data_IF_529369818164
#
_entry.id   IF_529369818164
#
_cell.length_a   1.000
_cell.length_b   1.000
_cell.length_c   1.000
_cell.angle_alpha   90.00
_cell.angle_beta   90.00
_cell.angle_gamma   90.00
#
_symmetry.space_group_name_H-M   'P 1'
#
loop_
_entity.id
_entity.type
_entity.pdbx_description
1 polymer ?
#
# COMPACT_ATOMS: atom_id res chain seq x y z
N UNK A 1 28.65 26.84 -36.21
CA UNK A 1 27.61 26.98 -34.81
C UNK A 1 26.29 25.73 -34.95
N UNK A 2 25.39 25.82 -35.97
CA UNK A 2 24.25 24.83 -35.73
C UNK A 2 24.73 23.19 -35.44
N UNK A 3 25.85 22.66 -35.60
CA UNK A 3 26.30 21.45 -35.32
C UNK A 3 26.32 21.46 -33.65
N UNK A 4 27.03 22.55 -33.06
CA UNK A 4 27.56 22.66 -31.74
C UNK A 4 26.10 22.78 -31.03
N UNK A 5 25.28 23.73 -31.43
CA UNK A 5 24.01 24.15 -30.52
C UNK A 5 22.98 22.80 -30.77
N UNK A 6 23.17 21.88 -31.87
CA UNK A 6 22.61 20.85 -32.07
C UNK A 6 23.18 19.68 -30.70
N UNK A 7 24.45 19.35 -30.65
CA UNK A 7 25.40 18.91 -29.82
C UNK A 7 24.59 19.08 -28.17
N UNK A 8 24.42 20.17 -28.08
CA UNK A 8 23.83 20.65 -26.58
C UNK A 8 22.66 20.77 -26.44
N UNK A 9 21.76 20.32 -27.46
CA UNK A 9 20.42 20.23 -27.22
C UNK A 9 20.56 18.54 -26.73
N UNK A 10 20.90 17.90 -27.59
CA UNK A 10 21.29 16.63 -27.42
C UNK A 10 21.71 15.80 -26.05
N UNK A 11 22.96 16.29 -25.71
CA UNK A 11 23.37 16.49 -24.38
C UNK A 11 22.61 17.00 -23.23
N UNK A 12 21.67 17.99 -22.84
CA UNK A 12 21.01 17.86 -22.05
C UNK A 12 20.08 17.06 -22.09
N UNK A 13 18.91 16.69 -23.39
CA UNK A 13 18.37 15.57 -23.59
C UNK A 13 18.37 13.84 -22.77
N UNK A 14 20.02 13.79 -22.84
CA UNK A 14 20.15 12.74 -22.05
C UNK A 14 20.41 12.76 -20.77
N UNK A 15 21.05 13.84 -20.23
CA UNK A 15 20.90 14.64 -18.76
C UNK A 15 19.49 14.17 -18.18
N UNK A 16 18.52 14.86 -18.69
CA UNK A 16 16.96 14.85 -18.32
C UNK A 16 16.82 13.40 -18.10
N UNK A 17 17.25 12.32 -19.15
CA UNK A 17 16.51 10.99 -19.28
C UNK A 17 17.17 10.05 -17.99
N UNK A 18 18.34 10.63 -17.60
CA UNK A 18 18.83 9.84 -16.80
C UNK A 18 18.36 10.28 -14.87
N UNK A 19 17.69 10.61 -14.76
CA UNK A 19 17.37 11.24 -13.51
C UNK A 19 15.82 10.93 -12.61
N UNK A 20 15.69 9.86 -13.47
CA UNK A 20 14.50 9.11 -13.51
C UNK A 20 15.00 7.62 -12.29
N UNK A 21 16.01 7.12 -12.13
CA UNK A 21 16.13 6.03 -11.77
C UNK A 21 16.07 6.10 -10.42
N UNK A 22 16.28 6.64 -9.55
CA UNK A 22 16.55 6.69 -7.98
C UNK A 22 15.43 7.42 -7.37
N UNK A 23 14.19 6.79 -7.60
CA UNK A 23 12.83 6.63 -6.84
C UNK A 23 12.43 5.68 -6.60
N UNK A 24 12.58 4.40 -6.93
CA UNK A 24 11.97 2.82 -6.01
C UNK A 24 12.74 2.82 -4.90
N UNK A 25 11.70 2.61 -4.28
CA UNK A 25 12.23 2.48 -2.37
C UNK A 25 12.91 0.87 -2.47
N UNK A 26 13.19 0.56 -1.24
CA UNK A 26 13.94 -0.78 -1.09
C UNK A 26 13.36 -1.83 -1.61
N UNK A 27 11.93 -1.82 -1.67
CA UNK A 27 10.94 -2.85 -2.15
C UNK A 27 10.14 -3.01 -3.17
N UNK A 28 10.72 -1.90 -4.10
CA UNK A 28 9.88 -1.12 -5.02
C UNK A 28 8.48 -0.53 -5.22
N UNK A 29 7.63 -0.42 -5.78
CA UNK A 29 5.93 0.22 -5.60
C UNK A 29 4.68 -0.59 -4.84
N UNK A 30 4.79 -0.94 -3.56
CA UNK A 30 3.84 -1.43 -3.12
C UNK A 30 2.67 -1.37 -2.31
N UNK A 31 1.61 -2.34 -3.22
CA UNK A 31 0.67 -2.01 -3.15
C UNK A 31 -0.27 -1.21 -4.44
N UNK A 32 -1.67 -1.51 -4.85
CA UNK A 32 -2.55 -1.72 -6.16
C UNK A 32 -3.87 -1.10 -5.70
N UNK A 33 -4.66 -0.27 -6.74
CA UNK A 33 -5.79 0.16 -6.50
C UNK A 33 -6.44 -0.88 -7.33
N UNK A 34 -7.63 -1.16 -7.06
CA UNK A 34 -8.69 -2.02 -7.59
C UNK A 34 -9.71 -1.53 -7.05
N UNK A 35 -10.82 -1.58 -7.95
CA UNK A 35 -12.44 -1.49 -7.75
C UNK A 35 -13.05 -2.38 -6.79
N UNK A 36 -13.93 -1.99 -5.67
CA UNK A 36 -14.40 -3.33 -5.06
C UNK A 36 -15.06 -4.59 -5.57
N UNK A 37 -15.71 -4.24 -6.26
CA UNK A 37 -15.87 -5.55 -7.42
C UNK A 37 -15.08 -6.41 -7.28
N UNK A 38 -13.61 -5.95 -8.29
CA UNK A 38 -12.68 -6.77 -8.93
C UNK A 38 -12.10 -7.05 -7.35
N UNK A 39 -12.16 -6.79 -6.73
CA UNK A 39 -11.20 -6.94 -5.41
C UNK A 39 -11.57 -7.64 -4.36
N UNK A 40 -13.50 -7.62 -4.74
CA UNK A 40 -14.05 -8.76 -3.46
C UNK A 40 -14.03 -10.12 -4.55
N UNK A 41 -13.78 -10.11 -5.94
CA UNK A 41 -13.48 -10.87 -6.74
C UNK A 41 -12.19 -11.77 -6.36
N UNK A 42 -10.85 -10.85 -6.30
CA UNK A 42 -9.48 -11.56 -6.44
C UNK A 42 -9.47 -12.17 -4.71
N UNK A 43 -9.85 -10.69 -4.00
CA UNK A 43 -8.96 -11.51 -2.48
C UNK A 43 -10.07 -11.77 -1.27
N UNK A 44 -11.22 -12.05 -1.68
CA UNK A 44 -12.32 -12.38 -1.01
C UNK A 44 -13.12 -11.74 -0.17
N UNK A 45 -14.23 -11.93 0.69
CA UNK A 45 -14.64 -11.22 0.99
C UNK A 45 -14.40 -10.85 2.73
N UNK A 46 -14.63 -9.12 3.04
CA UNK A 46 -14.82 -8.54 4.43
C UNK A 46 -15.11 -9.34 5.64
N UNK A 47 -14.13 -10.02 6.67
CA UNK A 47 -14.70 -10.12 8.14
C UNK A 47 -14.59 -9.33 8.59
N UNK A 48 -13.96 -8.31 9.21
CA UNK A 48 -14.01 -6.92 9.44
C UNK A 48 -13.15 -5.82 9.21
N UNK A 49 -14.21 -4.72 9.45
CA UNK A 49 -14.27 -3.06 9.20
C UNK A 49 -13.66 -2.36 10.29
N UNK A 50 -12.65 -1.21 10.38
CA UNK A 50 -12.39 -0.27 11.46
C UNK A 50 -12.55 0.86 10.34
N UNK A 51 -13.33 2.28 10.61
CA UNK A 51 -13.17 3.50 10.24
C UNK A 51 -12.29 4.27 10.63
N UNK A 52 -11.38 4.83 10.08
CA UNK A 52 -10.19 5.72 10.44
C UNK A 52 -10.53 7.48 9.23
N UNK A 53 -10.16 8.20 10.03
CA UNK A 53 -10.47 9.90 9.73
C UNK A 53 -9.24 9.50 8.62
N UNK A 54 -9.64 10.05 7.31
CA UNK A 54 -8.47 10.46 6.66
C UNK A 54 -7.69 11.87 6.49
N UNK A 55 -7.83 12.79 7.17
CA UNK A 55 -6.86 13.44 8.00
C UNK A 55 -5.92 13.05 8.82
N UNK A 56 -5.83 11.98 9.50
CA UNK A 56 -5.67 11.23 10.43
C UNK A 56 -4.35 10.33 9.50
N UNK A 57 -4.74 9.75 8.31
CA UNK A 57 -3.67 9.31 7.38
C UNK A 57 -2.56 9.63 6.53
N UNK A 58 -3.37 11.09 5.84
CA UNK A 58 -2.88 12.17 5.66
C UNK A 58 -1.29 13.19 6.58
N UNK A 59 -1.82 13.26 7.60
CA UNK A 59 -0.80 13.64 8.59
C UNK A 59 0.61 12.29 9.07
N UNK A 60 -0.15 11.34 8.77
CA UNK A 60 0.80 10.53 9.39
C UNK A 60 1.65 10.37 7.90
N UNK A 61 1.42 10.04 6.60
CA UNK A 61 2.29 10.43 5.44
C UNK A 61 2.96 11.73 5.06
N UNK A 62 2.62 12.86 5.96
CA UNK A 62 3.84 14.01 6.01
C UNK A 62 4.96 13.27 7.07
N UNK A 63 4.95 12.33 7.26
CA UNK A 63 6.53 11.85 8.38
C UNK A 63 6.78 10.89 7.57
N UNK A 64 6.15 9.92 6.98
CA UNK A 64 6.23 8.22 6.36
C UNK A 64 7.72 8.70 5.82
N UNK A 65 8.38 7.74 5.42
CA UNK A 65 9.54 7.52 4.12
C UNK A 65 8.69 6.66 3.47
N UNK A 66 9.94 5.92 2.78
CA UNK A 66 9.36 5.31 1.58
C UNK A 66 8.55 4.29 1.25
N UNK A 67 7.77 4.48 2.53
CA UNK A 67 6.59 3.03 3.10
C UNK A 67 6.12 3.58 4.59
N UNK A 68 5.16 3.22 4.49
CA UNK A 68 4.28 3.45 5.45
C UNK A 68 3.47 2.01 5.91
N UNK A 69 3.64 1.85 7.41
CA UNK A 69 2.81 0.52 7.50
C UNK A 69 1.89 0.87 8.88
N UNK A 70 0.55 -0.18 8.77
CA UNK A 70 -0.81 -0.02 9.46
C UNK A 70 -1.18 -1.24 9.76
N UNK A 71 -0.91 -1.42 11.17
CA UNK A 71 -1.21 -2.26 12.02
C UNK A 71 -2.42 -2.17 12.55
N UNK A 72 -3.47 -3.40 13.08
CA UNK A 72 -4.54 -3.65 14.20
C UNK A 72 -4.97 -4.53 14.97
N UNK A 73 -4.48 -3.85 16.19
CA UNK A 73 -4.74 -3.75 17.42
C UNK A 73 -6.38 -3.50 18.36
N UNK A 74 -6.26 -4.87 19.36
CA UNK A 74 -7.35 -4.00 20.32
C UNK A 74 -8.47 -3.30 19.62
N UNK A 75 -8.85 -3.75 17.92
CA UNK A 75 -9.63 -3.31 17.53
C UNK A 75 -9.50 -1.83 17.44
N UNK A 76 -8.40 -1.16 16.82
CA UNK A 76 -7.72 -0.02 16.31
C UNK A 76 -6.91 0.17 15.22
N UNK A 77 -6.59 0.80 14.21
CA UNK A 77 -5.63 1.09 13.32
C UNK A 77 -4.48 1.68 13.93
N UNK A 78 -3.42 1.41 13.70
CA UNK A 78 -1.95 2.53 13.78
C UNK A 78 -1.46 2.32 12.77
N UNK A 79 -0.89 3.26 12.36
CA UNK A 79 -0.18 3.96 11.40
C UNK A 79 1.56 4.06 11.71
N UNK A 80 2.09 3.37 11.19
CA UNK A 80 3.21 3.46 11.95
C UNK A 80 4.60 3.82 10.86
N UNK A 81 5.90 3.98 10.96
CA UNK A 81 6.88 3.88 10.40
C UNK A 81 7.80 2.66 10.41
N UNK A 82 8.42 2.40 8.97
CA UNK A 82 9.18 1.19 8.71
C UNK A 82 9.88 0.62 10.28
N UNK A 83 10.07 1.35 11.32
CA UNK A 83 10.60 0.45 12.81
C UNK A 83 9.37 0.36 13.38
N UNK A 84 8.16 0.19 12.88
CA UNK A 84 6.95 -0.03 13.46
C UNK A 84 6.29 0.89 14.76
N UNK A 85 7.22 2.57 15.05
CA UNK A 85 6.48 3.07 16.10
C UNK A 85 5.50 4.17 15.26
N UNK A 86 4.51 4.28 16.10
CA UNK A 86 3.09 4.99 15.65
C UNK A 86 3.39 6.67 15.36
N UNK A 87 2.60 6.83 14.54
CA UNK A 87 2.80 7.96 14.33
C UNK A 87 1.90 9.10 14.87
N UNK A 88 0.80 8.26 15.26
CA UNK A 88 -0.68 8.79 16.49
C UNK A 88 -0.71 8.81 17.58
N UNK A 89 0.36 7.79 18.03
CA UNK A 89 0.58 7.47 19.71
C UNK A 89 1.96 7.60 20.19
N UNK A 90 2.20 8.27 20.68
CA UNK A 90 3.62 8.66 20.89
C UNK A 90 4.66 7.61 22.55
N UNK A 91 5.26 7.00 21.84
CA UNK A 91 5.97 6.21 22.65
C UNK A 91 5.17 4.79 22.15
N UNK A 92 4.42 4.60 21.47
CA UNK A 92 3.77 3.03 21.38
C UNK A 92 4.34 2.74 20.18
N UNK A 93 5.04 1.70 20.13
CA UNK A 93 5.41 0.49 18.67
C UNK A 93 4.49 -1.05 18.86
N UNK A 94 4.47 -1.17 18.04
CA UNK A 94 3.97 -2.86 17.85
C UNK A 94 5.68 -3.63 18.15
N UNK A 95 5.33 -4.87 18.84
CA UNK A 95 6.41 -5.69 19.27
C UNK A 95 7.20 -6.42 18.17
N UNK A 96 8.37 -7.01 18.05
CA UNK A 96 8.43 -7.49 16.57
C UNK A 96 7.48 -8.64 16.38
N UNK A 97 6.89 -9.30 17.11
CA UNK A 97 6.19 -10.54 16.82
C UNK A 97 4.47 -9.91 16.15
N UNK A 98 4.70 -8.60 16.15
CA UNK A 98 3.32 -8.38 15.86
C UNK A 98 3.47 -7.37 14.16
N UNK A 99 2.42 -8.18 13.31
CA UNK A 99 2.39 -7.76 11.97
C UNK A 99 1.37 -6.72 11.62
N UNK A 100 2.63 -6.41 10.70
CA UNK A 100 2.03 -4.76 10.36
C UNK A 100 1.72 -4.95 8.21
N UNK A 101 1.45 -4.35 7.88
CA UNK A 101 0.87 -4.45 6.33
C UNK A 101 1.23 -2.99 5.56
N UNK A 102 2.67 -3.22 5.01
CA UNK A 102 3.26 -2.27 4.21
C UNK A 102 2.78 -1.59 3.26
N UNK A 103 3.27 -0.69 2.52
CA UNK A 103 2.43 0.46 1.52
C UNK A 103 3.51 1.12 1.11
N UNK A 104 3.84 1.76 -0.20
CA UNK A 104 4.34 2.58 -0.44
C UNK A 104 3.79 4.13 -0.36
N UNK A 105 4.33 5.15 0.29
CA UNK A 105 3.46 6.04 0.77
C UNK A 105 2.89 6.91 0.03
N UNK A 106 3.65 6.99 -1.48
CA UNK A 106 3.42 7.54 -2.50
C UNK A 106 1.93 6.88 -3.15
N UNK A 107 1.97 5.24 -3.40
CA UNK A 107 0.64 4.44 -3.67
C UNK A 107 -0.66 5.05 -2.78
N UNK A 108 -0.08 5.38 -1.23
CA UNK A 108 -1.31 5.78 -0.39
C UNK A 108 -2.07 7.12 -0.74
N UNK A 109 -0.76 7.52 -0.89
CA UNK A 109 -1.24 9.38 -1.54
C UNK A 109 -2.16 9.24 -2.97
N UNK A 110 -1.65 8.57 -3.51
CA UNK A 110 -2.25 8.70 -4.97
C UNK A 110 -3.57 7.79 -4.52
N UNK A 111 -4.01 7.35 -3.81
CA UNK A 111 -5.00 6.27 -3.73
C UNK A 111 -6.36 7.32 -3.01
N UNK A 112 -5.24 8.09 -1.73
CA UNK A 112 -6.27 9.27 -1.25
C UNK A 112 -6.37 10.49 -1.95
N UNK A 113 -5.80 10.64 -2.59
CA UNK A 113 -6.07 11.87 -3.70
C UNK A 113 -7.74 11.70 -4.63
N UNK A 114 -7.55 10.22 -4.93
CA UNK A 114 -9.18 9.72 -5.28
C UNK A 114 -10.43 9.40 -4.53
N UNK A 115 -9.90 9.57 -3.06
CA UNK A 115 -11.01 9.06 -2.41
C UNK A 115 -11.50 10.61 -1.99
N UNK A 116 -12.19 11.00 -1.73
CA UNK A 116 -13.54 11.86 -1.85
C UNK A 116 -14.36 12.23 -0.42
N UNK A 117 -14.15 10.64 -0.24
CA UNK A 117 -15.15 10.15 1.64
C UNK A 117 -14.09 10.99 2.60
N UNK A 118 -14.80 11.63 3.93
CA UNK A 118 -13.92 11.95 5.16
C UNK A 118 -13.44 10.49 5.55
N UNK A 119 -13.61 9.46 5.67
CA UNK A 119 -13.23 8.61 6.20
C UNK A 119 -12.55 7.21 4.99
N UNK A 120 -11.55 6.21 5.47
CA UNK A 120 -11.05 5.35 4.81
C UNK A 120 -11.75 4.46 6.04
N UNK A 121 -11.87 3.05 5.17
CA UNK A 121 -12.57 2.11 5.89
C UNK A 121 -10.74 0.79 5.94
N UNK A 122 -10.90 0.59 6.46
CA UNK A 122 -9.57 -0.58 6.67
C UNK A 122 -10.28 -1.91 7.47
N UNK A 123 -9.95 -2.70 6.06
CA UNK A 123 -10.67 -4.28 6.31
C UNK A 123 -9.66 -5.57 6.70
N UNK A 124 -10.14 -6.46 7.11
CA UNK A 124 -9.46 -7.84 7.12
C UNK A 124 -10.45 -8.15 6.11
N UNK A 125 -9.85 -9.14 4.93
CA UNK A 125 -10.79 -9.94 4.20
C UNK A 125 -9.93 -11.91 4.71
N UNK A 126 -10.78 -12.39 4.42
CA UNK A 126 -10.56 -14.03 3.95
C UNK A 126 -10.05 -14.41 3.11
N UNK A 127 -8.98 -14.82 2.36
CA UNK A 127 -8.86 -15.08 1.12
C UNK A 127 -9.35 -16.83 1.28
N UNK A 128 -9.96 -16.98 0.48
CA UNK A 128 -11.06 -18.09 -0.42
C UNK A 128 -10.77 -18.20 -1.90
N UNK A 129 -10.01 -19.68 -1.95
CA UNK A 129 -9.78 -20.38 -3.42
C UNK A 129 -10.96 -19.97 -4.11
N UNK A 130 -10.76 -19.02 -5.17
CA UNK A 130 -12.40 -19.19 -6.07
C UNK A 130 -12.15 -19.83 -7.38
N UNK A 131 -12.87 -20.54 -7.58
CA UNK A 131 -12.42 -21.79 -8.73
C UNK A 131 -13.02 -20.88 -9.80
N UNK A 132 -12.05 -20.72 -10.87
CA UNK A 132 -12.38 -20.70 -12.21
C UNK A 132 -13.50 -20.93 -12.96
N UNK A 133 -14.46 -20.42 -12.78
CA UNK A 133 -15.77 -20.89 -13.85
C UNK A 133 -15.38 -20.99 -15.12
N UNK A 134 -14.26 -20.69 -16.05
CA UNK A 134 -13.85 -21.29 -16.83
C UNK A 134 -12.79 -22.61 -16.91
N UNK A 135 -12.25 -22.65 -16.29
CA UNK A 135 -10.93 -23.44 -16.82
C UNK A 135 -10.67 -24.59 -15.35
N UNK A 136 -11.90 -24.36 -14.15
CA UNK A 136 -11.80 -25.53 -13.16
C UNK A 136 -10.55 -25.10 -12.17
N UNK A 137 -9.71 -23.97 -12.84
CA UNK A 137 -8.53 -23.61 -11.43
C UNK A 137 -8.58 -23.03 -10.62
N UNK A 138 -8.53 -23.05 -9.32
CA UNK A 138 -8.90 -22.29 -8.14
C UNK A 138 -7.25 -21.42 -8.03
N UNK A 139 -7.45 -19.75 -8.29
CA UNK A 139 -6.52 -18.98 -8.25
C UNK A 139 -6.41 -18.11 -6.88
N UNK A 140 -5.76 -18.04 -6.17
CA UNK A 140 -5.78 -17.00 -5.16
C UNK A 140 -4.51 -15.91 -5.31
N UNK A 141 -4.87 -14.30 -5.20
CA UNK A 141 -3.82 -13.30 -4.94
C UNK A 141 -3.17 -13.28 -4.34
N UNK A 142 -3.42 -14.27 -2.80
CA UNK A 142 -2.54 -14.12 -1.86
C UNK A 142 -1.54 -15.61 -2.19
N UNK A 143 -0.11 -15.51 -1.54
CA UNK A 143 0.78 -16.58 -1.03
C UNK A 143 -0.50 -17.93 -0.92
N UNK A 144 -1.03 -18.06 -0.43
CA UNK A 144 -1.71 -19.10 0.23
C UNK A 144 -3.38 -18.84 0.71
N UNK A 145 -4.25 -19.91 0.22
CA UNK A 145 -5.74 -19.54 0.62
C UNK A 145 -5.94 -20.11 1.95
N UNK A 146 -6.39 -19.26 2.26
CA UNK A 146 -6.69 -19.07 4.19
C UNK A 146 -5.70 -18.15 4.59
N UNK A 147 -5.03 -17.15 3.50
CA UNK A 147 -4.03 -16.30 4.35
C UNK A 147 -5.52 -14.82 4.80
N UNK A 148 -4.98 -13.80 5.77
CA UNK A 148 -5.48 -12.68 6.30
C UNK A 148 -5.01 -11.78 4.98
N UNK A 149 -5.64 -10.93 4.20
CA UNK A 149 -5.63 -10.01 3.51
C UNK A 149 -5.88 -8.42 3.66
N UNK A 150 -5.20 -7.84 4.49
CA UNK A 150 -5.10 -6.48 4.42
C UNK A 150 -5.70 -5.14 3.08
N UNK A 151 -6.56 -4.91 3.54
CA UNK A 151 -7.51 -3.55 2.58
C UNK A 151 -7.75 -2.25 3.47
N UNK A 152 -7.76 -1.53 2.25
CA UNK A 152 -7.67 0.03 2.57
C UNK A 152 -8.88 0.52 1.85
N UNK A 153 -9.88 0.71 2.30
CA UNK A 153 -10.74 1.17 1.23
C UNK A 153 -11.53 2.22 1.78
N UNK A 154 -11.67 2.77 -0.07
CA UNK A 154 -12.51 4.56 0.29
C UNK A 154 -12.95 4.47 -1.13
N UNK A 155 -14.32 5.17 -0.75
CA UNK A 155 -15.45 5.43 -1.86
C UNK A 155 -15.51 4.03 -2.79
N UNK A 156 -15.30 4.45 -3.97
CA UNK A 156 -15.15 3.33 -4.53
C UNK A 156 -14.41 2.09 -4.98
N UNK A 157 -13.18 2.40 -4.28
CA UNK A 157 -11.54 1.26 -4.58
C UNK A 157 -11.20 1.16 -3.46
N UNK A 158 -10.12 0.08 -3.69
CA UNK A 158 -9.68 -0.19 -2.48
C UNK A 158 -7.88 -0.62 -3.05
N UNK A 159 -7.75 -0.55 -1.75
CA UNK A 159 -6.22 -0.60 -1.93
C UNK A 159 -5.46 -1.53 -1.04
N UNK A 160 -4.92 -2.76 -2.08
CA UNK A 160 -4.52 -4.41 -1.70
C UNK A 160 -3.15 -4.25 -2.14
N UNK A 161 -2.93 -5.81 -1.86
CA UNK A 161 -1.43 -6.18 -1.89
C UNK A 161 -0.52 -5.85 -0.69
N UNK A 162 -0.41 -4.97 0.44
CA UNK A 162 0.18 -4.71 1.40
C UNK A 162 0.92 -6.13 1.12
N UNK A 163 2.64 -5.97 1.68
CA UNK A 163 3.35 -6.56 2.21
C UNK A 163 3.61 -6.63 3.52
N UNK A 164 2.93 -8.37 4.04
CA UNK A 164 3.11 -8.44 5.59
C UNK A 164 4.61 -7.97 5.96
N UNK A 165 4.58 -7.17 6.80
CA UNK A 165 6.00 -6.62 7.73
C UNK A 165 5.83 -7.90 9.01
N UNK A 166 6.43 -9.15 8.98
CA UNK A 166 6.64 -10.05 10.35
C UNK A 166 7.53 -9.59 11.31
N UNK A 167 8.13 -9.99 11.73
CA UNK A 167 9.27 -9.86 12.59
C UNK A 167 10.50 -8.95 12.15
N UNK A 168 10.81 -8.96 10.84
CA UNK A 168 11.83 -8.42 10.62
C UNK A 168 10.83 -7.97 9.42
N UNK A 169 10.68 -6.19 9.02
CA UNK A 169 10.31 -6.17 7.30
C UNK A 169 11.21 -6.94 6.40
N UNK A 170 11.19 -7.36 5.39
CA UNK A 170 12.24 -7.70 4.63
C UNK A 170 13.30 -6.74 4.40
N UNK A 171 14.64 -7.26 3.80
CA UNK A 171 15.85 -6.45 3.76
C UNK A 171 15.92 -6.41 1.90
#
# INVERSE_FOLDING_TARGET
MKKLLSFFIIFSFILFLSSSLNAQGKFGEVGKSFTKGEANILFGKVMGSIKVDKADVEKALEKAGDYVLFGIKNSRVYILDEKKFSFSERGFSFSKDEIAYMFSTKVVKEFLERTNGKYLTFELRYNSPKANPKSGQYSTSAAQAGDIVFTLTGDAETLEMALPCPPICPD
#
